data_IF_271529201503
#
_entry.id   IF_271529201503
#
_cell.length_a   1.000
_cell.length_b   1.000
_cell.length_c   1.000
_cell.angle_alpha   90.00
_cell.angle_beta   90.00
_cell.angle_gamma   90.00
#
_symmetry.space_group_name_H-M   'P 1'
#
loop_
_entity.id
_entity.type
_entity.pdbx_description
1 polymer ?
#
# COMPACT_ATOMS: atom_id res chain seq x y z
N UNK A 1 53.08 -68.40 21.16
CA UNK A 1 52.36 -68.55 20.29
C UNK A 1 52.20 -68.04 19.43
N UNK A 2 52.78 -68.00 18.47
CA UNK A 2 52.45 -67.12 16.64
C UNK A 2 51.89 -67.78 15.84
N UNK A 3 50.60 -66.68 15.83
CA UNK A 3 49.75 -66.88 15.02
C UNK A 3 50.28 -66.28 13.61
N UNK A 4 49.82 -66.62 12.76
CA UNK A 4 49.96 -66.18 11.61
C UNK A 4 49.15 -65.15 11.12
N UNK A 5 50.24 -63.82 10.11
CA UNK A 5 49.39 -63.18 9.38
C UNK A 5 49.06 -63.11 8.02
N UNK A 6 47.62 -62.63 8.28
CA UNK A 6 47.22 -62.35 7.09
C UNK A 6 47.36 -61.30 5.81
N UNK A 7 47.68 -61.58 4.72
CA UNK A 7 48.18 -60.67 4.12
C UNK A 7 47.26 -60.21 3.51
N UNK A 8 47.45 -58.18 3.63
CA UNK A 8 46.40 -57.11 2.93
C UNK A 8 46.43 -57.97 1.36
N UNK A 9 45.51 -57.76 0.59
CA UNK A 9 45.00 -57.76 -0.62
C UNK A 9 44.63 -55.93 -1.03
N UNK A 10 45.21 -55.54 -1.31
CA UNK A 10 45.29 -54.13 -1.62
C UNK A 10 44.47 -54.74 -3.45
N UNK A 11 43.54 -54.48 -3.43
CA UNK A 11 42.38 -54.97 -4.65
C UNK A 11 42.04 -53.11 -4.80
N UNK A 12 43.00 -52.62 -4.90
CA UNK A 12 42.92 -51.14 -5.87
C UNK A 12 42.32 -51.55 -7.52
N UNK A 13 40.77 -52.22 -7.80
CA UNK A 13 40.13 -51.87 -8.62
C UNK A 13 39.92 -50.65 -9.24
N UNK A 14 40.86 -50.24 -9.82
CA UNK A 14 40.95 -48.90 -10.60
C UNK A 14 39.86 -49.34 -11.63
N UNK A 15 38.69 -48.95 -11.71
CA UNK A 15 37.93 -48.77 -13.22
C UNK A 15 38.12 -47.71 -13.97
N UNK A 16 38.89 -48.62 -15.10
CA UNK A 16 39.53 -47.42 -16.82
C UNK A 16 38.03 -47.07 -16.53
N UNK A 17 38.47 -46.10 -16.90
CA UNK A 17 36.82 -45.25 -17.16
C UNK A 17 36.96 -45.43 -18.47
N UNK A 18 35.71 -46.10 -18.73
CA UNK A 18 35.79 -46.54 -20.17
C UNK A 18 35.90 -45.18 -21.30
N UNK A 19 36.55 -44.84 -21.86
CA UNK A 19 37.13 -44.08 -22.97
C UNK A 19 35.97 -43.18 -23.27
N UNK A 20 36.12 -41.72 -22.50
CA UNK A 20 34.67 -40.90 -23.35
C UNK A 20 34.93 -40.52 -24.59
N UNK A 21 33.99 -41.65 -25.72
CA UNK A 21 34.16 -41.57 -26.92
C UNK A 21 33.75 -40.75 -27.44
N UNK A 22 32.88 -39.84 -26.59
CA UNK A 22 32.28 -38.32 -27.58
C UNK A 22 32.61 -37.17 -26.80
N UNK A 23 33.85 -37.18 -25.90
CA UNK A 23 34.59 -36.32 -25.32
C UNK A 23 33.82 -35.01 -24.66
N UNK A 24 32.62 -35.31 -24.42
CA UNK A 24 31.64 -34.01 -23.78
C UNK A 24 31.46 -34.04 -22.48
N UNK A 25 31.45 -35.22 -21.90
CA UNK A 25 31.00 -35.50 -20.32
C UNK A 25 32.14 -34.51 -19.16
N UNK A 26 33.25 -34.48 -19.70
CA UNK A 26 33.98 -33.89 -18.74
C UNK A 26 33.95 -31.96 -19.07
N UNK A 27 33.94 -31.75 -19.96
CA UNK A 27 33.04 -30.27 -19.86
C UNK A 27 32.03 -29.93 -19.76
N UNK A 28 30.92 -31.02 -19.55
CA UNK A 28 29.88 -30.85 -19.11
C UNK A 28 30.10 -30.88 -17.55
N UNK A 29 30.69 -31.48 -16.89
CA UNK A 29 31.28 -32.00 -15.21
C UNK A 29 31.98 -30.64 -14.58
N UNK A 30 32.57 -30.58 -15.43
CA UNK A 30 33.35 -28.70 -15.12
C UNK A 30 32.32 -27.71 -14.90
N UNK A 31 30.85 -27.76 -15.92
CA UNK A 31 30.09 -26.85 -16.17
C UNK A 31 29.30 -26.76 -15.17
N UNK A 32 28.96 -28.07 -14.57
CA UNK A 32 28.25 -28.34 -13.86
C UNK A 32 28.61 -28.05 -11.90
N UNK A 33 29.70 -28.10 -12.00
CA UNK A 33 30.65 -28.10 -10.67
C UNK A 33 31.19 -26.15 -10.42
N UNK A 34 31.08 -25.63 -11.99
CA UNK A 34 31.32 -24.47 -11.76
C UNK A 34 30.31 -23.36 -11.07
N UNK A 35 31.29 -22.73 -10.22
CA UNK A 35 30.02 -21.66 -9.35
C UNK A 35 30.22 -20.11 -9.80
N UNK A 36 31.61 -19.62 -10.19
CA UNK A 36 31.65 -17.99 -10.70
C UNK A 36 31.20 -18.19 -12.31
N UNK A 37 30.26 -17.14 -12.53
CA UNK A 37 29.55 -16.71 -13.88
C UNK A 37 30.73 -17.20 -15.52
N UNK A 38 31.57 -16.45 -14.66
CA UNK A 38 32.89 -16.61 -16.17
C UNK A 38 33.39 -17.90 -16.36
N UNK A 39 33.42 -18.76 -15.20
CA UNK A 39 33.91 -20.28 -15.36
C UNK A 39 32.88 -20.81 -15.89
N UNK A 40 31.09 -20.82 -15.74
CA UNK A 40 30.42 -21.10 -16.07
C UNK A 40 30.71 -21.19 -17.73
N UNK A 41 30.38 -19.92 -17.92
CA UNK A 41 30.05 -19.44 -19.00
C UNK A 41 31.22 -19.85 -20.09
N UNK A 42 32.58 -19.85 -19.81
CA UNK A 42 33.37 -20.74 -20.47
C UNK A 42 33.22 -22.10 -20.61
N UNK A 43 32.70 -23.11 -19.70
CA UNK A 43 32.59 -24.41 -19.54
C UNK A 43 31.19 -24.83 -20.32
N UNK A 44 30.27 -24.33 -20.37
CA UNK A 44 29.23 -23.92 -21.10
C UNK A 44 29.24 -24.24 -22.82
N UNK A 45 30.58 -22.87 -23.33
CA UNK A 45 30.88 -23.16 -24.16
C UNK A 45 31.46 -24.30 -24.70
N UNK A 46 32.22 -24.54 -24.24
CA UNK A 46 33.26 -25.65 -24.06
C UNK A 46 32.44 -27.08 -24.50
N UNK A 47 30.90 -27.50 -23.91
CA UNK A 47 30.22 -28.33 -24.11
C UNK A 47 29.73 -28.10 -25.53
N UNK A 48 28.92 -26.98 -25.93
CA UNK A 48 28.03 -26.42 -27.16
C UNK A 48 28.86 -26.82 -28.33
N UNK A 49 30.28 -25.91 -27.86
CA UNK A 49 31.32 -25.73 -29.16
C UNK A 49 31.73 -27.57 -29.45
N UNK A 50 31.73 -28.44 -28.50
CA UNK A 50 32.20 -29.54 -29.25
C UNK A 50 31.29 -30.24 -30.11
N UNK A 51 31.36 -31.25 -30.95
CA UNK A 51 30.41 -31.93 -32.30
C UNK A 51 29.74 -32.46 -31.21
N UNK A 52 28.44 -32.59 -31.55
CA UNK A 52 26.90 -33.41 -30.98
C UNK A 52 26.98 -33.35 -29.39
N UNK A 53 27.81 -32.28 -28.83
CA UNK A 53 27.84 -31.99 -27.21
C UNK A 53 26.36 -31.63 -27.10
N UNK A 54 25.69 -30.91 -27.35
CA UNK A 54 23.99 -30.09 -27.49
C UNK A 54 23.40 -32.06 -27.39
N UNK A 55 22.95 -32.30 -28.14
CA UNK A 55 22.94 -33.89 -28.54
C UNK A 55 22.72 -34.53 -27.40
N UNK A 56 24.04 -35.33 -27.35
CA UNK A 56 24.53 -35.80 -25.96
C UNK A 56 24.13 -35.24 -24.94
N UNK A 57 24.20 -34.21 -24.44
CA UNK A 57 23.62 -33.84 -23.23
C UNK A 57 22.33 -34.52 -22.69
N UNK A 58 20.95 -33.55 -23.90
CA UNK A 58 20.37 -34.06 -23.66
C UNK A 58 19.63 -35.73 -23.96
N UNK A 59 20.09 -36.17 -24.92
CA UNK A 59 19.75 -37.81 -24.89
C UNK A 59 20.40 -38.27 -23.54
N UNK A 60 21.27 -37.98 -22.28
CA UNK A 60 21.50 -38.78 -21.54
C UNK A 60 20.85 -38.23 -19.92
N UNK A 61 20.81 -36.90 -20.31
CA UNK A 61 19.83 -36.02 -18.78
C UNK A 61 18.45 -35.33 -19.27
N UNK A 62 17.80 -35.51 -20.49
CA UNK A 62 16.63 -35.23 -20.40
C UNK A 62 15.48 -36.02 -19.09
N UNK A 63 15.45 -36.84 -18.78
CA UNK A 63 14.78 -37.59 -18.31
C UNK A 63 14.07 -36.51 -16.84
N UNK A 64 12.95 -36.52 -16.54
CA UNK A 64 12.54 -35.43 -15.26
C UNK A 64 13.14 -35.24 -14.05
N UNK A 65 13.34 -36.96 -13.78
CA UNK A 65 13.95 -36.95 -12.85
C UNK A 65 15.57 -37.19 -12.60
N UNK A 66 15.68 -36.84 -13.69
CA UNK A 66 17.73 -36.65 -13.57
C UNK A 66 18.35 -35.18 -12.83
N UNK A 67 19.10 -35.75 -11.90
CA UNK A 67 19.32 -34.42 -10.82
C UNK A 67 20.33 -33.67 -11.82
N UNK A 68 20.86 -33.69 -12.72
CA UNK A 68 21.67 -33.04 -13.79
C UNK A 68 20.74 -31.93 -14.76
N UNK A 69 19.27 -32.40 -14.65
CA UNK A 69 18.18 -31.84 -15.32
C UNK A 69 18.35 -30.06 -15.08
N UNK A 70 18.18 -29.55 -14.10
CA UNK A 70 18.40 -28.39 -13.46
C UNK A 70 20.03 -27.51 -14.34
N UNK A 71 20.98 -28.07 -14.12
CA UNK A 71 22.24 -27.78 -15.38
C UNK A 71 22.19 -27.95 -16.99
N UNK A 72 21.47 -29.31 -17.55
CA UNK A 72 21.12 -29.01 -18.86
C UNK A 72 20.16 -27.56 -18.88
N UNK A 73 19.04 -27.37 -18.56
CA UNK A 73 17.98 -26.36 -18.74
C UNK A 73 18.79 -24.88 -18.46
N UNK A 74 20.28 -24.74 -17.72
CA UNK A 74 20.98 -23.99 -17.51
C UNK A 74 21.85 -23.49 -18.58
N UNK A 75 22.69 -25.12 -19.21
CA UNK A 75 23.18 -24.75 -20.49
C UNK A 75 22.85 -24.35 -21.54
N UNK A 76 21.10 -24.77 -21.74
CA UNK A 76 20.67 -24.20 -22.77
C UNK A 76 20.04 -23.03 -22.71
N UNK A 77 20.55 -22.01 -21.57
CA UNK A 77 20.10 -20.96 -21.24
C UNK A 77 21.00 -19.80 -22.14
N UNK A 78 22.50 -20.81 -21.85
CA UNK A 78 23.67 -20.22 -21.97
C UNK A 78 23.95 -19.87 -23.33
N UNK A 79 23.41 -21.27 -24.10
CA UNK A 79 23.35 -21.70 -25.52
C UNK A 79 22.07 -20.08 -26.43
N UNK A 80 21.55 -19.91 -25.57
CA UNK A 80 20.73 -18.56 -25.85
C UNK A 80 21.12 -17.37 -25.34
N UNK A 81 22.11 -17.05 -24.70
CA UNK A 81 23.06 -15.89 -24.09
C UNK A 81 24.13 -15.90 -25.64
N UNK A 82 24.65 -16.54 -25.93
CA UNK A 82 25.79 -16.39 -26.62
C UNK A 82 24.97 -16.51 -28.37
N UNK A 83 23.87 -16.47 -28.60
CA UNK A 83 22.88 -16.60 -29.86
C UNK A 83 22.62 -15.00 -29.96
N UNK A 84 21.76 -14.87 -28.51
CA UNK A 84 21.27 -12.93 -28.54
C UNK A 84 22.71 -12.20 -28.59
N UNK A 85 23.99 -12.53 -27.35
CA UNK A 85 24.77 -12.14 -28.13
C UNK A 85 25.95 -11.61 -29.50
N UNK A 86 25.67 -12.57 -30.68
CA UNK A 86 26.05 -13.01 -31.42
C UNK A 86 25.08 -12.55 -32.68
N UNK A 87 23.72 -11.44 -32.04
CA UNK A 87 22.68 -11.11 -33.21
C UNK A 87 22.02 -12.50 -33.87
N UNK A 88 22.53 -13.63 -33.68
CA UNK A 88 21.54 -14.79 -34.48
C UNK A 88 20.13 -14.85 -33.76
N UNK A 89 19.31 -15.64 -34.72
CA UNK A 89 18.23 -16.18 -34.18
C UNK A 89 17.89 -16.85 -33.09
N UNK A 90 17.32 -16.82 -31.66
CA UNK A 90 17.49 -17.40 -30.81
C UNK A 90 15.77 -17.64 -30.05
N UNK A 91 15.11 -17.46 -30.36
CA UNK A 91 13.68 -17.27 -29.97
C UNK A 91 13.43 -19.23 -30.41
N UNK A 92 13.55 -19.45 -31.52
CA UNK A 92 13.25 -20.70 -32.47
C UNK A 92 14.30 -21.91 -31.81
N UNK A 93 15.65 -21.18 -31.44
CA UNK A 93 16.55 -22.45 -30.50
C UNK A 93 16.16 -22.60 -29.35
N UNK A 94 15.60 -21.09 -28.88
CA UNK A 94 14.48 -21.76 -27.00
C UNK A 94 14.02 -22.52 -27.41
N UNK A 95 12.85 -22.53 -28.03
CA UNK A 95 11.77 -23.18 -27.99
C UNK A 95 12.02 -24.73 -28.22
N UNK A 96 12.75 -24.98 -29.20
CA UNK A 96 14.14 -26.22 -29.50
C UNK A 96 14.42 -26.93 -28.06
N UNK A 97 15.30 -25.96 -27.19
CA UNK A 97 15.80 -26.31 -26.40
C UNK A 97 14.48 -26.98 -25.54
N UNK A 98 13.42 -26.55 -24.91
CA UNK A 98 12.12 -26.79 -24.45
C UNK A 98 11.86 -27.92 -25.10
N UNK A 99 11.38 -27.92 -26.13
CA UNK A 99 11.12 -29.39 -27.08
C UNK A 99 11.89 -30.64 -27.06
N UNK A 100 13.64 -30.18 -26.92
CA UNK A 100 14.38 -31.25 -26.82
C UNK A 100 14.51 -31.90 -25.18
N UNK A 101 14.12 -31.43 -24.35
CA UNK A 101 13.68 -32.06 -23.17
C UNK A 101 12.68 -32.26 -22.55
N UNK A 102 12.13 -31.96 -23.22
CA UNK A 102 9.95 -32.40 -22.92
C UNK A 102 9.86 -31.44 -21.80
N UNK A 103 10.29 -30.16 -21.84
CA UNK A 103 9.91 -29.19 -20.56
C UNK A 103 8.30 -28.96 -20.21
N UNK A 104 8.69 -29.19 -18.79
CA UNK A 104 7.19 -29.09 -18.18
C UNK A 104 6.88 -26.83 -18.23
N UNK A 105 5.53 -26.99 -18.43
CA UNK A 105 5.49 -25.46 -18.06
C UNK A 105 5.96 -24.80 -17.07
N UNK A 106 6.38 -25.16 -15.87
CA UNK A 106 6.96 -24.94 -14.97
C UNK A 106 8.71 -24.18 -15.20
N UNK A 107 9.03 -25.57 -16.22
CA UNK A 107 10.84 -25.29 -16.68
C UNK A 107 10.24 -24.08 -17.89
N UNK A 108 9.56 -24.64 -18.70
CA UNK A 108 9.21 -23.49 -19.52
C UNK A 108 9.26 -21.95 -19.08
N UNK A 109 8.34 -21.69 -18.02
CA UNK A 109 8.65 -20.40 -17.38
C UNK A 109 9.34 -19.27 -16.52
N UNK A 110 10.00 -20.63 -16.43
CA UNK A 110 11.69 -20.41 -15.79
C UNK A 110 12.69 -19.47 -16.71
N UNK A 111 12.84 -20.92 -17.94
CA UNK A 111 13.84 -20.65 -18.51
C UNK A 111 13.07 -19.45 -19.43
N UNK A 112 11.98 -19.68 -19.95
CA UNK A 112 11.45 -18.49 -21.15
C UNK A 112 11.62 -16.95 -20.19
N UNK A 113 11.47 -16.77 -19.25
CA UNK A 113 11.07 -15.59 -18.75
C UNK A 113 12.92 -15.16 -18.49
N UNK A 114 13.53 -15.81 -17.95
CA UNK A 114 15.61 -15.32 -18.09
C UNK A 114 15.79 -14.77 -19.28
N UNK A 115 15.72 -16.31 -19.88
CA UNK A 115 16.26 -15.62 -21.81
C UNK A 115 15.54 -14.44 -22.34
N UNK A 116 14.40 -14.07 -21.92
CA UNK A 116 13.42 -13.05 -22.22
C UNK A 116 14.54 -11.90 -21.57
N UNK A 117 13.60 -12.01 -20.31
CA UNK A 117 14.92 -10.95 -19.45
C UNK A 117 16.27 -10.35 -20.08
N UNK A 118 17.22 -11.45 -20.36
CA UNK A 118 18.33 -11.32 -20.63
C UNK A 118 18.00 -10.61 -22.10
N UNK A 119 17.64 -11.12 -23.06
CA UNK A 119 17.66 -10.55 -24.30
C UNK A 119 17.56 -8.90 -24.34
N UNK A 120 16.21 -8.45 -23.13
CA UNK A 120 16.09 -7.27 -23.60
C UNK A 120 17.07 -6.44 -22.85
N UNK A 121 18.05 -6.96 -21.82
CA UNK A 121 19.26 -6.60 -21.49
C UNK A 121 20.07 -5.91 -22.24
N UNK A 122 20.50 -7.34 -23.69
CA UNK A 122 21.03 -7.31 -24.64
C UNK A 122 20.43 -6.23 -25.85
N UNK A 123 19.42 -5.61 -25.83
CA UNK A 123 18.55 -4.94 -26.59
C UNK A 123 18.18 -5.66 -28.02
N UNK A 124 18.36 -6.73 -27.87
CA UNK A 124 17.70 -8.17 -28.67
C UNK A 124 16.56 -8.38 -28.09
N UNK A 125 15.41 -7.54 -27.95
CA UNK A 125 14.16 -7.90 -27.42
C UNK A 125 13.67 -8.93 -27.79
N UNK A 126 12.22 -9.98 -27.53
CA UNK A 126 11.74 -10.96 -28.03
C UNK A 126 10.84 -10.43 -29.57
N UNK A 127 10.57 -9.08 -28.95
CA UNK A 127 9.37 -8.82 -29.63
C UNK A 127 10.35 -8.10 -30.88
N UNK A 128 11.24 -8.05 -30.92
CA UNK A 128 12.13 -7.95 -32.69
C UNK A 128 12.26 -9.16 -33.41
N UNK A 129 12.53 -10.19 -32.66
CA UNK A 129 12.45 -11.39 -33.10
C UNK A 129 11.45 -12.17 -33.74
N UNK A 130 10.37 -12.08 -32.71
CA UNK A 130 9.29 -13.31 -32.74
C UNK A 130 7.65 -12.68 -32.87
N UNK A 131 7.37 -12.76 -33.96
CA UNK A 131 6.05 -11.88 -34.86
C UNK A 131 4.80 -12.15 -33.70
N UNK A 132 4.11 -11.41 -33.69
CA UNK A 132 2.70 -11.90 -32.88
C UNK A 132 1.41 -13.10 -33.66
N UNK A 133 1.85 -12.88 -35.09
CA UNK A 133 0.51 -13.46 -36.15
C UNK A 133 0.79 -15.01 -35.82
N UNK A 134 2.79 -15.01 -35.85
CA UNK A 134 3.28 -16.45 -35.25
C UNK A 134 2.96 -16.91 -34.35
N UNK A 135 2.74 -16.14 -33.25
CA UNK A 135 2.22 -16.90 -32.13
C UNK A 135 0.70 -17.49 -31.77
N UNK A 136 -0.01 -16.05 -32.71
CA UNK A 136 -1.01 -16.58 -32.33
C UNK A 136 -1.80 -18.04 -32.77
N UNK A 137 -1.12 -18.75 -33.62
CA UNK A 137 -1.44 -19.76 -34.94
C UNK A 137 -0.29 -21.10 -34.19
N UNK A 138 0.07 -21.00 -32.80
CA UNK A 138 0.75 -21.90 -32.03
C UNK A 138 -0.11 -22.44 -31.43
N UNK A 139 0.21 -23.84 -30.85
CA UNK A 139 -0.49 -24.51 -30.08
C UNK A 139 -0.11 -24.80 -28.80
N UNK A 140 -0.46 -24.14 -27.81
CA UNK A 140 0.13 -23.97 -26.37
C UNK A 140 0.21 -25.44 -25.67
N UNK A 141 -0.55 -26.55 -26.00
CA UNK A 141 -0.64 -27.57 -25.67
C UNK A 141 0.86 -28.48 -26.38
N UNK A 142 1.48 -27.97 -26.67
CA UNK A 142 2.95 -28.39 -27.47
C UNK A 142 3.58 -27.69 -26.79
N UNK A 143 5.06 -28.57 -26.24
CA UNK A 143 5.99 -27.57 -25.64
C UNK A 143 6.60 -26.52 -26.64
N UNK A 144 7.13 -26.61 -27.65
CA UNK A 144 7.39 -25.78 -28.87
C UNK A 144 6.49 -24.64 -28.35
N UNK A 145 5.03 -24.71 -28.51
CA UNK A 145 3.80 -23.50 -28.52
C UNK A 145 3.96 -22.97 -27.80
N UNK A 146 3.86 -23.71 -26.19
CA UNK A 146 3.90 -23.03 -25.00
C UNK A 146 5.16 -22.18 -24.81
N UNK A 147 6.14 -22.38 -25.33
CA UNK A 147 7.48 -21.69 -25.28
C UNK A 147 7.97 -20.46 -25.70
N UNK A 148 7.21 -20.56 -27.27
CA UNK A 148 6.96 -19.19 -28.05
C UNK A 148 6.24 -18.27 -27.46
N UNK A 149 4.90 -18.90 -26.78
CA UNK A 149 3.51 -18.18 -26.12
C UNK A 149 4.46 -17.22 -24.69
N UNK A 150 5.02 -18.23 -23.81
CA UNK A 150 6.05 -17.50 -22.82
C UNK A 150 6.70 -16.54 -23.46
N UNK A 151 7.59 -16.69 -24.18
CA UNK A 151 8.40 -16.13 -24.83
C UNK A 151 7.98 -14.79 -25.28
N UNK A 152 7.16 -14.53 -26.14
CA UNK A 152 6.14 -13.43 -26.52
C UNK A 152 5.45 -12.70 -25.40
N UNK A 153 4.47 -13.37 -24.66
CA UNK A 153 4.44 -13.03 -23.33
C UNK A 153 5.25 -12.26 -22.17
N UNK A 154 6.53 -12.98 -22.22
CA UNK A 154 7.75 -12.02 -21.22
C UNK A 154 8.15 -11.05 -21.94
N UNK A 155 8.07 -10.76 -23.53
CA UNK A 155 8.31 -9.34 -23.65
C UNK A 155 7.88 -8.87 -23.57
N UNK A 156 6.30 -8.78 -23.66
CA UNK A 156 5.27 -7.69 -23.57
C UNK A 156 5.59 -7.31 -22.09
N UNK A 157 5.42 -8.44 -21.31
CA UNK A 157 5.43 -8.02 -19.90
C UNK A 157 7.10 -6.75 -19.50
N UNK A 158 8.21 -7.23 -19.86
CA UNK A 158 9.00 -6.37 -19.60
C UNK A 158 9.13 -5.37 -20.11
N UNK A 159 8.25 -5.07 -21.22
CA UNK A 159 8.00 -3.57 -22.15
C UNK A 159 7.00 -3.01 -21.55
N UNK A 160 6.43 -3.55 -20.70
CA UNK A 160 5.17 -3.29 -20.09
C UNK A 160 3.79 -2.80 -21.04
N UNK A 161 3.83 -3.93 -22.10
CA UNK A 161 2.67 -3.77 -22.97
C UNK A 161 1.45 -4.39 -22.73
N UNK A 162 0.31 -4.03 -21.37
CA UNK A 162 -0.42 -4.39 -20.98
C UNK A 162 -1.57 -4.73 -21.70
N UNK A 163 -1.80 -3.63 -22.31
CA UNK A 163 -3.15 -3.57 -23.25
C UNK A 163 -2.91 -4.55 -24.46
N UNK A 164 -1.76 -4.67 -24.64
CA UNK A 164 -1.10 -5.96 -26.08
C UNK A 164 -1.11 -7.12 -25.29
N UNK A 165 -1.22 -7.50 -24.22
CA UNK A 165 -1.34 -8.77 -23.84
C UNK A 165 -2.80 -9.31 -23.78
N UNK A 166 -3.52 -8.12 -23.05
CA UNK A 166 -5.37 -8.28 -23.04
C UNK A 166 -5.39 -8.22 -24.82
N UNK A 167 -5.33 -7.78 -25.61
CA UNK A 167 -5.77 -7.66 -27.03
C UNK A 167 -5.22 -9.16 -27.46
N UNK A 168 -3.60 -9.49 -27.24
CA UNK A 168 -3.46 -11.17 -27.40
C UNK A 168 -4.50 -12.11 -27.16
N UNK A 169 -4.70 -11.80 -25.73
CA UNK A 169 -5.92 -13.57 -25.41
C UNK A 169 -7.16 -13.28 -26.28
N UNK A 170 -7.77 -12.01 -26.41
CA UNK A 170 -8.78 -11.64 -27.13
C UNK A 170 -8.95 -12.64 -28.58
N UNK A 171 -7.88 -12.23 -29.00
CA UNK A 171 -7.33 -12.97 -30.36
C UNK A 171 -6.91 -14.63 -30.54
N UNK A 172 -6.59 -15.02 -29.35
CA UNK A 172 -5.72 -16.15 -29.18
C UNK A 172 -7.06 -16.92 -29.30
N UNK A 173 -6.82 -18.21 -30.11
CA UNK A 173 -8.07 -18.88 -30.03
C UNK A 173 -8.59 -20.34 -28.61
N UNK A 174 -7.46 -19.87 -27.92
CA UNK A 174 -7.65 -21.12 -26.77
C UNK A 174 -8.76 -20.64 -25.84
N UNK A 175 -9.68 -21.15 -24.63
CA UNK A 175 -10.08 -20.42 -23.77
C UNK A 175 -8.98 -20.33 -22.17
N UNK A 176 -8.97 -19.82 -21.59
CA UNK A 176 -7.83 -18.86 -20.33
C UNK A 176 -7.66 -20.10 -19.48
N UNK A 177 -8.62 -21.24 -19.42
CA UNK A 177 -9.17 -22.05 -18.07
C UNK A 177 -8.15 -23.37 -19.19
N UNK A 178 -7.96 -23.48 -20.35
CA UNK A 178 -7.38 -24.82 -20.64
C UNK A 178 -5.05 -24.69 -21.02
N UNK A 179 -5.35 -22.98 -20.06
CA UNK A 179 -3.68 -22.39 -20.62
C UNK A 179 -3.17 -22.85 -19.04
N UNK A 180 -2.14 -23.01 -19.40
CA UNK A 180 -1.35 -23.14 -18.31
C UNK A 180 -1.41 -22.57 -17.00
N UNK A 181 -1.11 -22.61 -15.69
CA UNK A 181 -0.96 -21.44 -14.84
C UNK A 181 -0.13 -20.03 -15.16
N UNK A 182 1.24 -20.15 -15.75
CA UNK A 182 2.16 -19.29 -16.22
C UNK A 182 1.52 -18.38 -17.27
N UNK A 183 0.90 -19.23 -18.29
CA UNK A 183 0.51 -17.91 -19.00
C UNK A 183 -1.05 -17.13 -18.73
N UNK A 184 -1.42 -18.03 -17.96
CA UNK A 184 -2.60 -17.37 -16.96
C UNK A 184 -2.62 -16.07 -16.33
N UNK A 185 -1.50 -15.99 -15.89
CA UNK A 185 -0.65 -14.65 -15.12
C UNK A 185 -0.49 -14.18 -15.35
N UNK A 186 0.56 -14.36 -16.95
CA UNK A 186 0.96 -12.98 -17.77
C UNK A 186 -0.49 -12.53 -18.19
N UNK A 187 -1.96 -13.22 -18.46
CA UNK A 187 -3.02 -12.42 -18.74
C UNK A 187 -3.02 -11.56 -17.27
N UNK A 188 -3.32 -12.44 -16.47
CA UNK A 188 -3.72 -11.35 -14.95
C UNK A 188 -2.80 -10.48 -14.85
N UNK A 189 -1.75 -10.32 -15.29
CA UNK A 189 -0.60 -9.26 -15.34
C UNK A 189 -0.69 -7.99 -15.73
N UNK A 190 -1.41 -8.83 -17.58
CA UNK A 190 -1.74 -7.40 -18.62
C UNK A 190 -3.36 -6.48 -17.81
N UNK A 191 -4.14 -7.31 -17.20
CA UNK A 191 -5.01 -6.97 -16.11
C UNK A 191 -5.05 -5.57 -15.50
N UNK A 192 -4.06 -6.61 -14.07
CA UNK A 192 -3.70 -5.57 -13.15
C UNK A 192 -2.67 -4.74 -13.77
N UNK A 193 -1.99 -4.52 -14.49
CA UNK A 193 -1.20 -3.36 -14.85
C UNK A 193 -2.02 -2.21 -15.72
N UNK A 194 -3.45 -2.61 -15.55
CA UNK A 194 -4.01 -1.60 -16.33
C UNK A 194 -4.84 -0.75 -15.53
N UNK A 195 -4.99 -1.45 -13.94
CA UNK A 195 -5.69 -1.44 -13.04
C UNK A 195 -6.66 -1.50 -13.33
N UNK A 196 -7.08 -2.84 -14.05
CA UNK A 196 -8.33 -3.58 -13.84
C UNK A 196 -8.69 -4.31 -13.18
N UNK A 197 -9.75 -4.66 -12.31
CA UNK A 197 -10.38 -5.42 -11.41
C UNK A 197 -10.39 -6.90 -11.23
N UNK A 198 -10.70 -6.82 -12.54
CA UNK A 198 -10.84 -8.13 -13.58
C UNK A 198 -9.70 -8.99 -13.25
N UNK A 199 -8.61 -8.14 -13.15
CA UNK A 199 -7.08 -8.81 -12.95
C UNK A 199 -6.85 -9.18 -10.93
N UNK A 200 -7.50 -9.06 -10.76
CA UNK A 200 -7.75 -9.73 -8.77
C UNK A 200 -8.32 -10.81 -8.79
N UNK A 201 -9.08 -11.22 -9.64
CA UNK A 201 -9.91 -12.46 -9.90
C UNK A 201 -9.07 -13.34 -10.82
N UNK A 202 -8.75 -12.84 -11.59
CA UNK A 202 -7.36 -13.51 -12.12
C UNK A 202 -6.26 -14.31 -11.81
N UNK A 203 -5.90 -13.15 -10.94
CA UNK A 203 -5.03 -13.54 -9.52
C UNK A 203 -5.16 -14.40 -9.03
N UNK A 204 -6.45 -14.49 -8.47
CA UNK A 204 -6.90 -15.40 -7.06
C UNK A 204 -7.24 -16.62 -7.70
N UNK A 205 -7.26 -16.93 -8.94
CA UNK A 205 -8.08 -17.97 -9.55
C UNK A 205 -6.60 -19.23 -10.18
N UNK A 206 -5.63 -17.67 -10.32
CA UNK A 206 -4.55 -18.49 -10.98
C UNK A 206 -3.75 -18.65 -9.57
N UNK A 207 -3.58 -17.98 -8.53
CA UNK A 207 -3.08 -18.47 -6.79
C UNK A 207 -3.61 -19.74 -6.57
N UNK A 208 -5.34 -19.93 -6.46
CA UNK A 208 -5.83 -20.96 -6.22
C UNK A 208 -5.75 -22.38 -7.13
N UNK A 209 -5.12 -21.97 -8.32
CA UNK A 209 -4.30 -23.65 -8.81
C UNK A 209 -3.35 -24.08 -8.92
N UNK A 210 -2.58 -22.95 -8.78
CA UNK A 210 -0.93 -23.03 -8.54
C UNK A 210 -0.24 -21.66 -7.73
N UNK A 211 0.54 -22.18 -6.90
CA UNK A 211 1.10 -20.83 -6.34
C UNK A 211 3.16 -21.32 -6.36
N UNK A 212 3.39 -22.58 -6.84
CA UNK A 212 4.75 -23.19 -6.82
C UNK A 212 5.66 -22.48 -7.73
N UNK A 213 5.34 -21.98 -8.28
CA UNK A 213 6.50 -21.59 -9.89
C UNK A 213 6.18 -19.89 -8.98
N UNK A 214 8.01 -19.71 -9.12
CA UNK A 214 8.21 -18.49 -8.19
C UNK A 214 8.13 -17.10 -10.05
N UNK A 215 8.11 -17.67 -10.80
CA UNK A 215 8.26 -16.41 -12.30
C UNK A 215 6.99 -16.64 -12.26
N UNK A 216 5.50 -17.22 -11.85
CA UNK A 216 4.49 -16.58 -11.77
C UNK A 216 4.05 -15.70 -10.74
N UNK A 217 4.41 -15.59 -9.34
CA UNK A 217 3.91 -14.96 -8.38
C UNK A 217 5.02 -13.59 -8.63
N UNK A 218 6.48 -13.84 -9.71
CA UNK A 218 6.56 -12.44 -9.76
C UNK A 218 5.41 -11.63 -11.10
N UNK A 219 5.30 -12.44 -11.71
CA UNK A 219 4.22 -11.96 -13.12
C UNK A 219 3.46 -11.27 -12.14
N UNK A 220 2.99 -12.08 -11.37
CA UNK A 220 1.19 -11.27 -10.30
C UNK A 220 1.88 -10.21 -9.48
N UNK A 221 2.85 -10.13 -8.65
CA UNK A 221 3.24 -9.00 -8.23
C UNK A 221 3.84 -7.69 -9.00
N UNK A 222 4.01 -8.02 -9.97
CA UNK A 222 4.73 -6.81 -11.37
C UNK A 222 3.38 -6.57 -11.60
N UNK A 223 2.36 -6.74 -11.75
CA UNK A 223 1.28 -6.46 -12.11
C UNK A 223 0.37 -5.75 -11.51
N UNK A 224 0.59 -6.30 -10.31
CA UNK A 224 0.05 -5.59 -9.07
C UNK A 224 1.02 -4.32 -9.06
N UNK A 225 2.16 -4.49 -9.10
CA UNK A 225 2.87 -2.84 -8.53
C UNK A 225 2.50 -1.96 -9.56
N UNK A 226 2.38 -2.23 -11.17
CA UNK A 226 2.24 -1.49 -12.54
C UNK A 226 0.73 -0.85 -12.14
N UNK A 227 -0.27 -1.39 -11.50
CA UNK A 227 -1.64 -1.13 -11.57
C UNK A 227 -1.79 0.36 -10.92
N UNK A 228 -2.57 1.03 -11.10
CA UNK A 228 -2.92 2.16 -9.81
C UNK A 228 -4.39 1.89 -9.31
N UNK A 229 -4.92 2.11 -8.42
CA UNK A 229 -5.68 2.43 -7.71
C UNK A 229 -6.67 0.91 -7.00
N UNK A 230 -5.85 -0.06 -7.82
CA UNK A 230 -6.34 -1.36 -7.39
C UNK A 230 -6.46 -1.33 -5.55
N UNK A 231 -7.65 -1.84 -5.32
CA UNK A 231 -8.27 -2.19 -4.16
C UNK A 231 -7.39 -3.53 -3.48
N UNK A 232 -6.83 -3.03 -2.24
CA UNK A 232 -5.94 -4.09 -1.66
C UNK A 232 -4.50 -5.08 -2.02
N UNK A 233 -4.11 -3.58 -3.03
CA UNK A 233 -3.07 -3.86 -4.18
C UNK A 233 -1.70 -4.20 -3.01
N UNK A 234 -1.61 -3.71 -1.77
CA UNK A 234 -0.17 -3.16 -1.45
C UNK A 234 0.10 -4.85 -0.41
N UNK A 235 -1.09 -5.24 0.56
CA UNK A 235 -1.68 -5.96 1.24
C UNK A 235 -1.41 -7.40 0.44
N UNK A 236 -1.85 -7.65 -1.03
CA UNK A 236 -1.79 -8.25 -1.77
C UNK A 236 -0.32 -8.98 -2.31
N UNK A 237 0.17 -7.63 -2.40
CA UNK A 237 1.81 -8.25 -2.80
C UNK A 237 2.35 -9.03 -1.47
N UNK A 238 2.12 -7.82 -0.09
CA UNK A 238 2.56 -8.72 0.92
C UNK A 238 2.22 -10.32 1.31
N UNK A 239 0.93 -10.75 0.57
CA UNK A 239 0.44 -11.90 0.72
C UNK A 239 1.49 -13.00 -0.05
N UNK A 240 1.33 -12.59 -1.56
CA UNK A 240 2.09 -12.68 -2.09
C UNK A 240 3.91 -13.46 -1.40
N UNK A 241 3.94 -12.19 -1.16
CA UNK A 241 5.32 -12.22 -0.39
C UNK A 241 5.47 -13.72 0.88
N UNK A 242 4.68 -13.96 1.44
CA UNK A 242 4.03 -14.63 2.50
C UNK A 242 4.56 -16.25 2.00
N UNK A 243 4.80 -16.58 0.29
CA UNK A 243 4.63 -18.15 -0.16
C UNK A 243 5.91 -18.32 0.32
N UNK A 244 5.98 -19.77 0.40
CA UNK A 244 7.64 -20.26 0.80
C UNK A 244 8.52 -19.56 -0.42
N UNK A 245 8.66 -19.55 -1.83
CA UNK A 245 9.75 -18.91 -1.91
C UNK A 245 10.35 -18.18 -1.93
N UNK A 246 9.33 -17.31 -0.86
CA UNK A 246 10.25 -15.34 -0.77
C UNK A 246 10.22 -15.76 1.28
N UNK A 247 10.59 -16.90 1.47
CA UNK A 247 10.86 -16.98 3.35
C UNK A 247 12.32 -16.13 3.60
N UNK A 248 12.55 -16.85 2.53
CA UNK A 248 14.34 -16.61 3.22
C UNK A 248 14.94 -15.32 2.64
N UNK A 249 13.68 -14.65 2.13
CA UNK A 249 14.18 -12.89 1.84
C UNK A 249 15.21 -12.74 1.15
N UNK A 250 16.16 -13.34 0.11
CA UNK A 250 17.12 -13.30 -0.42
C UNK A 250 16.85 -12.94 -1.86
N UNK A 251 15.48 -13.29 -2.13
CA UNK A 251 15.01 -12.01 -3.80
C UNK A 251 15.24 -11.04 -4.14
N UNK A 252 16.21 -9.65 -4.22
CA UNK A 252 16.40 -8.74 -4.87
C UNK A 252 14.81 -8.20 -5.62
N UNK A 253 14.04 -8.57 -6.17
CA UNK A 253 13.18 -8.20 -7.22
C UNK A 253 12.18 -8.01 -5.87
N UNK A 254 12.38 -9.27 -5.32
CA UNK A 254 10.58 -9.09 -4.27
C UNK A 254 10.58 -8.48 -3.03
N UNK A 255 11.96 -8.32 -2.79
CA UNK A 255 12.19 -7.30 -1.91
C UNK A 255 12.21 -5.92 -2.22
N UNK A 256 12.28 -5.73 -3.84
CA UNK A 256 11.68 -4.12 -3.80
C UNK A 256 10.37 -3.85 -4.11
N UNK A 257 9.39 -5.02 -4.39
CA UNK A 257 7.98 -5.12 -4.31
C UNK A 257 7.63 -4.81 -2.67
N UNK A 258 8.23 -5.41 -2.12
CA UNK A 258 7.98 -5.62 -0.49
C UNK A 258 8.49 -4.02 0.31
N UNK A 259 9.24 -3.53 -0.41
CA UNK A 259 9.48 -2.09 -0.30
C UNK A 259 8.17 -1.31 -0.63
N UNK A 260 8.09 -1.40 -2.15
CA UNK A 260 7.31 -0.50 -2.09
C UNK A 260 5.21 -0.44 -1.70
N UNK A 261 5.55 -1.94 -1.48
CA UNK A 261 3.96 -1.99 -0.44
C UNK A 261 3.72 -1.79 0.73
N UNK A 262 5.31 -1.56 1.86
CA UNK A 262 5.31 -1.01 2.91
C UNK A 262 5.18 0.14 2.60
N UNK A 263 5.58 0.99 1.81
CA UNK A 263 5.45 2.90 1.09
C UNK A 263 4.09 2.90 1.28
N UNK A 264 3.62 2.12 0.49
CA UNK A 264 2.23 2.51 0.14
C UNK A 264 1.16 2.25 1.37
N UNK A 265 1.59 1.45 2.29
CA UNK A 265 0.69 0.78 3.64
C UNK A 265 1.13 2.18 4.48
N UNK A 266 2.27 3.21 4.44
CA UNK A 266 2.96 4.16 5.22
C UNK A 266 3.56 3.67 6.34
N UNK A 267 4.20 2.26 6.41
CA UNK A 267 4.84 2.08 7.13
C UNK A 267 6.65 2.27 6.81
N UNK A 268 6.90 3.41 6.77
CA UNK A 268 8.48 3.25 6.24
C UNK A 268 9.46 2.99 6.61
N UNK A 269 9.65 2.56 8.03
CA UNK A 269 10.29 1.74 8.20
C UNK A 269 10.80 0.63 7.99
N UNK A 270 9.58 -0.07 7.84
CA UNK A 270 9.92 -1.75 6.64
C UNK A 270 9.83 -1.59 5.49
N UNK A 271 9.36 -0.20 4.81
CA UNK A 271 9.87 -0.09 3.47
C UNK A 271 11.25 0.07 3.38
N UNK A 272 12.08 0.92 4.15
CA UNK A 272 13.32 1.37 3.98
C UNK A 272 14.57 -0.17 4.50
N UNK A 273 14.16 -0.78 5.40
CA UNK A 273 14.49 -1.80 5.64
C UNK A 273 14.48 -2.97 4.39
N UNK A 274 13.56 -3.42 3.82
CA UNK A 274 13.22 -4.07 2.81
C UNK A 274 14.12 -4.09 1.49
N UNK A 275 13.99 -2.13 1.07
CA UNK A 275 15.24 -1.61 -0.09
C UNK A 275 16.43 -1.90 -0.03
N UNK A 276 17.05 -1.47 1.30
CA UNK A 276 18.17 -1.82 1.83
C UNK A 276 18.82 -2.89 2.20
N UNK A 277 18.27 -4.21 2.49
CA UNK A 277 18.53 -5.51 2.03
C UNK A 277 18.29 -5.77 0.54
N UNK A 278 17.22 -5.58 -0.14
CA UNK A 278 17.53 -5.75 -1.74
C UNK A 278 18.81 -4.71 -2.49
N UNK A 279 19.30 -4.00 -2.05
CA UNK A 279 20.04 -3.19 -3.03
C UNK A 279 21.45 -4.04 -2.08
N UNK A 280 21.70 -4.67 -0.82
CA UNK A 280 22.75 -5.66 -0.71
C UNK A 280 23.08 -6.78 -1.62
N UNK A 281 21.52 -7.32 -1.70
CA UNK A 281 21.99 -8.44 -2.60
C UNK A 281 21.85 -8.24 -4.05
N UNK A 282 21.87 -7.25 -4.51
CA UNK A 282 21.84 -6.82 -6.40
C UNK A 282 23.53 -7.57 -6.41
N UNK A 283 23.33 -7.67 -7.82
CA UNK A 283 24.44 -7.93 -9.04
C UNK A 283 24.98 -6.16 -9.07
N UNK A 284 26.67 -6.39 -9.34
CA UNK A 284 26.98 -5.34 -9.31
C UNK A 284 27.09 -4.75 -11.15
N UNK A 285 26.59 -5.75 -11.79
CA UNK A 285 26.49 -5.33 -13.28
C UNK A 285 25.20 -5.18 -13.76
N UNK A 286 23.56 -5.11 -12.89
CA UNK A 286 22.49 -4.89 -12.65
C UNK A 286 22.51 -3.41 -12.99
N UNK A 287 22.71 -2.89 -13.73
CA UNK A 287 22.94 -1.64 -13.53
C UNK A 287 21.14 -1.05 -13.28
N UNK A 288 20.57 -1.07 -14.38
CA UNK A 288 19.17 -1.08 -14.58
C UNK A 288 18.11 -1.21 -13.24
N UNK A 289 18.57 -2.25 -12.56
CA UNK A 289 17.97 -2.43 -11.82
C UNK A 289 18.10 -1.84 -10.68
N UNK A 290 19.35 -1.54 -10.44
CA UNK A 290 20.21 -0.38 -9.41
C UNK A 290 19.47 0.83 -9.16
N UNK A 291 18.99 1.25 -10.43
CA UNK A 291 18.34 2.86 -11.06
C UNK A 291 17.00 2.58 -10.36
N UNK A 292 16.21 1.37 -10.40
CA UNK A 292 14.72 0.90 -9.63
C UNK A 292 14.75 0.80 -8.23
N UNK A 293 15.59 0.39 -7.30
CA UNK A 293 15.89 0.91 -6.12
C UNK A 293 16.27 2.20 -5.78
N UNK A 294 17.28 2.96 -6.69
CA UNK A 294 17.49 4.01 -5.93
C UNK A 294 15.88 4.81 -6.19
N UNK A 295 15.54 4.66 -7.05
CA UNK A 295 13.96 5.71 -6.86
C UNK A 295 13.05 5.23 -6.02
N UNK A 296 12.95 4.07 -5.87
CA UNK A 296 12.12 3.48 -4.92
C UNK A 296 12.42 3.63 -3.88
N UNK A 297 13.59 3.93 -3.44
CA UNK A 297 14.39 4.38 -1.88
C UNK A 297 14.03 6.06 -1.74
N UNK A 298 14.34 7.19 -3.15
CA UNK A 298 13.99 8.10 -2.91
C UNK A 298 12.35 8.74 -2.89
N UNK A 299 11.67 7.46 -3.37
CA UNK A 299 10.35 7.69 -3.34
C UNK A 299 9.63 7.51 -1.97
N UNK A 300 10.28 6.65 -0.86
CA UNK A 300 10.09 6.10 0.32
C UNK A 300 10.69 7.74 0.88
N UNK A 301 11.71 8.35 0.66
CA UNK A 301 12.12 9.43 1.32
C UNK A 301 10.89 10.01 1.51
N UNK A 302 10.70 10.94 0.03
CA UNK A 302 9.38 11.84 -0.54
C UNK A 302 8.54 10.99 0.20
N UNK A 303 8.05 10.53 0.08
CA UNK A 303 6.43 10.03 1.04
C UNK A 303 6.65 10.02 2.68
N UNK A 304 7.88 9.91 3.23
CA UNK A 304 8.08 9.87 4.34
C UNK A 304 8.07 11.36 5.05
N UNK A 305 8.54 11.84 4.13
CA UNK A 305 9.25 13.85 4.45
C UNK A 305 7.54 14.42 4.26
N UNK A 306 6.67 14.51 2.88
CA UNK A 306 5.16 14.64 2.99
C UNK A 306 4.56 14.17 3.86
N UNK A 307 4.87 12.94 4.58
CA UNK A 307 3.28 12.57 5.92
C UNK A 307 3.95 13.17 6.97
N UNK A 308 4.95 13.38 7.35
CA UNK A 308 5.76 14.35 8.31
C UNK A 308 5.03 15.92 8.11
N UNK A 309 5.39 16.41 7.16
CA UNK A 309 4.69 17.86 6.61
C UNK A 309 3.40 18.07 6.92
N UNK A 310 2.72 17.11 6.21
CA UNK A 310 1.07 17.00 6.70
C UNK A 310 0.53 16.96 7.92
N UNK A 311 1.37 16.18 8.41
CA UNK A 311 0.84 16.20 10.58
C UNK A 311 1.84 17.42 10.78
N UNK A 312 2.68 18.32 10.94
CA UNK A 312 3.19 19.19 11.37
C UNK A 312 1.59 20.40 10.59
N UNK A 313 1.13 20.49 9.63
CA UNK A 313 -0.03 21.35 9.46
C UNK A 313 -1.25 20.99 10.16
N UNK A 314 -1.62 19.73 9.83
CA UNK A 314 -2.87 19.46 10.61
C UNK A 314 -2.97 19.59 12.30
N UNK A 315 -1.30 19.66 12.79
CA UNK A 315 -1.28 20.00 14.12
C UNK A 315 -1.11 21.87 14.36
N UNK A 316 -0.65 22.41 13.65
CA UNK A 316 -0.93 23.90 13.78
C UNK A 316 -2.14 24.19 13.05
N UNK A 317 -3.07 23.70 12.93
CA UNK A 317 -4.42 24.20 12.26
C UNK A 317 -5.14 23.49 13.61
N UNK A 318 -4.80 22.48 14.02
CA UNK A 318 -5.38 22.35 15.56
C UNK A 318 -5.25 23.26 16.71
N UNK A 319 -4.35 23.48 16.60
CA UNK A 319 -3.84 24.80 17.95
C UNK A 319 -4.36 26.13 17.49
N UNK A 320 -4.69 26.66 16.10
CA UNK A 320 -5.13 27.62 15.83
C UNK A 320 -6.67 27.72 15.77
N UNK A 321 -7.33 26.21 15.44
CA UNK A 321 -9.07 26.05 15.49
C UNK A 321 -9.19 25.99 17.45
N UNK A 322 -8.39 25.69 18.41
CA UNK A 322 -8.53 25.21 19.44
C UNK A 322 -8.90 26.54 20.32
N UNK A 323 -7.66 27.66 19.79
CA UNK A 323 -6.98 29.11 20.14
C UNK A 323 -8.67 29.80 19.96
N UNK A 324 -9.38 29.77 18.58
CA UNK A 324 -10.32 30.47 18.09
C UNK A 324 -11.45 30.24 18.80
N UNK A 325 -11.50 28.79 19.34
CA UNK A 325 -12.44 28.14 20.15
C UNK A 325 -13.03 29.02 21.37
N UNK A 326 -11.48 28.83 22.21
CA UNK A 326 -11.43 29.62 23.50
C UNK A 326 -11.32 31.06 23.03
N UNK A 327 -11.10 32.01 22.04
CA UNK A 327 -11.32 33.74 21.93
C UNK A 327 -13.09 33.14 22.07
N UNK A 328 -13.75 32.56 21.25
CA UNK A 328 -14.87 33.01 20.81
C UNK A 328 -15.88 32.56 22.02
N UNK A 329 -15.11 30.90 23.04
CA UNK A 329 -15.88 31.20 24.33
C UNK A 329 -15.59 31.77 25.48
N UNK A 330 -14.83 32.64 25.59
CA UNK A 330 -14.35 33.96 26.30
C UNK A 330 -15.12 34.78 25.65
N UNK A 331 -15.11 35.71 24.65
CA UNK A 331 -16.15 36.32 24.25
C UNK A 331 -17.91 35.95 24.42
N UNK A 332 -18.85 35.03 24.52
CA UNK A 332 -19.74 34.75 24.97
C UNK A 332 -19.47 34.37 26.11
N UNK A 333 -18.47 33.75 27.10
CA UNK A 333 -18.91 34.43 28.57
C UNK A 333 -18.95 35.74 28.86
N UNK A 334 -17.79 36.64 28.13
CA UNK A 334 -18.13 38.14 28.33
C UNK A 334 -19.73 38.70 27.94
N UNK A 335 -20.20 38.46 27.26
CA UNK A 335 -21.54 38.94 26.45
C UNK A 335 -22.46 38.09 27.46
N UNK A 336 -22.88 37.18 27.90
CA UNK A 336 -23.49 36.38 28.89
C UNK A 336 -23.39 37.01 29.74
N UNK A 337 -22.04 37.33 30.42
CA UNK A 337 -22.28 37.86 32.21
C UNK A 337 -22.64 39.31 32.11
N UNK A 338 -22.61 40.15 30.86
CA UNK A 338 -22.98 40.99 30.95
C UNK A 338 -24.51 41.45 30.50
N UNK A 339 -24.94 40.21 29.71
CA UNK A 339 -26.96 40.26 29.47
C UNK A 339 -27.42 39.90 30.93
N UNK A 340 -26.14 39.52 31.96
CA UNK A 340 -27.25 38.45 33.07
C UNK A 340 -27.04 39.72 33.76
N UNK A 341 -26.02 41.23 33.82
CA UNK A 341 -25.75 41.99 34.95
C UNK A 341 -26.42 43.40 34.33
N UNK A 342 -27.39 43.38 32.89
CA UNK A 342 -28.29 44.11 32.23
C UNK A 342 -29.48 43.89 32.63
N UNK A 343 -29.70 42.19 32.57
CA UNK A 343 -30.94 41.95 32.75
C UNK A 343 -31.56 42.27 34.50
N UNK A 344 -30.31 41.92 35.40
CA UNK A 344 -30.99 42.17 36.28
C UNK A 344 -30.42 43.58 37.01
N UNK A 345 -29.88 44.49 36.49
CA UNK A 345 -30.07 46.39 36.73
C UNK A 345 -31.98 46.41 35.99
N UNK A 346 -32.22 45.80 35.16
CA UNK A 346 -33.11 45.78 34.33
C UNK A 346 -34.91 45.50 35.48
N UNK A 347 -34.83 44.35 36.60
CA UNK A 347 -35.47 43.94 37.32
C UNK A 347 -35.40 44.67 38.50
N UNK A 348 -34.07 45.04 38.68
CA UNK A 348 -33.91 46.19 40.19
C UNK A 348 -34.66 47.05 39.66
N UNK A 349 -34.40 47.31 38.69
CA UNK A 349 -35.53 49.02 38.21
C UNK A 349 -36.79 48.97 37.92
N UNK A 350 -37.67 47.27 37.11
CA UNK A 350 -38.77 47.29 37.38
C UNK A 350 -39.15 46.81 38.72
N UNK A 351 -38.51 46.35 39.97
CA UNK A 351 -38.98 46.17 41.23
C UNK A 351 -39.06 47.52 41.58
N UNK A 352 -38.47 48.37 41.76
CA UNK A 352 -38.68 49.84 42.37
C UNK A 352 -39.40 50.44 41.64
N UNK A 353 -39.91 50.46 40.40
CA UNK A 353 -41.18 51.09 39.93
C UNK A 353 -42.69 50.76 39.99
N UNK A 354 -42.89 49.05 39.86
CA UNK A 354 -43.58 48.59 40.82
C UNK A 354 -44.40 48.94 42.41
N UNK A 355 -42.41 49.19 43.31
CA UNK A 355 -42.81 49.61 44.08
C UNK A 355 -43.46 50.91 44.55
N UNK A 356 -42.88 52.02 43.45
CA UNK A 356 -43.30 53.55 43.61
C UNK A 356 -44.97 53.35 43.00
N UNK A 357 -45.29 52.73 42.37
CA UNK A 357 -46.52 52.51 41.85
C UNK A 357 -47.64 51.74 42.89
N UNK A 358 -47.22 51.09 43.45
CA UNK A 358 -47.87 50.37 44.94
C UNK A 358 -48.02 51.51 45.76
N UNK A 359 -47.13 52.18 46.16
CA UNK A 359 -47.29 53.28 47.00
C UNK A 359 -47.90 54.37 46.68
N UNK A 360 -48.10 55.05 45.20
CA UNK A 360 -48.79 55.75 45.38
C UNK A 360 -50.48 55.29 45.11
N UNK A 361 -50.89 54.17 44.82
CA UNK A 361 -52.34 53.28 44.71
C UNK A 361 -52.33 53.04 45.88
N UNK A 362 -52.08 52.63 47.35
CA UNK A 362 -51.53 52.67 48.56
C UNK A 362 -52.24 54.03 49.20
N UNK A 363 -51.35 55.25 49.05
CA UNK A 363 -52.00 56.65 49.58
C UNK A 363 -53.04 57.06 48.88
N UNK A 364 -53.60 56.87 47.37
CA UNK A 364 -54.93 56.97 46.94
C UNK A 364 -55.53 56.24 47.82
N UNK A 365 -55.71 55.19 48.12
CA UNK A 365 -56.93 54.32 48.68
C UNK A 365 -56.73 54.42 49.81
N UNK A 366 -56.04 54.95 50.59
CA UNK A 366 -55.94 55.68 52.19
C UNK A 366 -56.57 57.34 52.64
N UNK A 367 -56.48 57.88 51.10
CA UNK A 367 -56.79 59.37 50.99
C UNK A 367 -58.61 58.98 50.85
N UNK A 368 -59.00 57.68 50.14
CA UNK A 368 -60.55 57.21 49.53
C UNK A 368 -61.63 57.51 50.75
N UNK A 369 -60.38 56.42 51.28
CA UNK A 369 -60.94 56.07 52.68
C UNK A 369 -61.10 56.67 53.95
N UNK A 370 -60.27 57.35 54.13
CA UNK A 370 -60.14 58.58 55.12
C UNK A 370 -61.62 59.73 54.34
N UNK A 371 -61.49 60.00 53.45
CA UNK A 371 -62.80 60.45 52.56
C UNK A 371 -63.80 60.07 52.64
N UNK A 372 -64.07 58.91 52.59
CA UNK A 372 -65.44 58.05 52.76
C UNK A 372 -66.15 58.15 54.15
N UNK A 373 -65.18 57.81 55.23
CA UNK A 373 -65.47 57.18 56.43
C UNK A 373 -65.84 58.97 57.01
N UNK A 374 -65.64 59.95 56.56
CA UNK A 374 -65.81 61.52 56.61
C UNK A 374 -67.27 61.93 56.40
N UNK A 375 -67.57 60.99 55.55
CA UNK A 375 -68.80 61.55 55.34
C UNK A 375 -70.28 60.31 55.48
N UNK A 376 -69.82 59.46 56.57
CA UNK A 376 -70.78 58.45 56.99
C UNK A 376 -70.90 58.74 58.27
N UNK A 377 -70.07 59.42 59.13
CA UNK A 377 -69.89 59.83 60.37
C UNK A 377 -70.95 61.03 59.98
N UNK A 378 -72.15 61.36 60.20
CA UNK A 378 -72.91 62.24 60.30
C UNK A 378 -73.03 63.30 61.26
N UNK A 379 -72.36 63.23 62.39
CA UNK A 379 -72.97 63.97 64.02
C UNK A 379 -71.10 64.47 63.75
N UNK A 380 -69.89 64.38 63.38
CA UNK A 380 -68.84 65.15 63.81
C UNK A 380 -69.04 67.03 63.33
N UNK A 381 -68.41 67.42 64.72
CA UNK A 381 -68.60 69.17 64.67
C UNK A 381 -67.20 69.11 63.66
N UNK A 382 -67.29 70.50 62.98
CA UNK A 382 -66.71 70.87 61.59
C UNK A 382 -65.16 70.65 62.57
N UNK A 383 -64.49 71.45 63.57
CA UNK A 383 -63.44 71.06 64.39
C UNK A 383 -62.58 69.37 63.95
N UNK A 384 -63.69 68.54 64.84
CA UNK A 384 -63.39 67.14 64.71
C UNK A 384 -63.16 66.83 63.26
N UNK A 385 -63.70 67.20 62.07
CA UNK A 385 -63.59 66.45 60.76
C UNK A 385 -61.90 67.42 60.65
N UNK A 386 -61.94 68.59 60.99
CA UNK A 386 -60.36 68.90 60.67
C UNK A 386 -59.25 68.48 61.19
N UNK A 387 -59.18 68.13 62.49
CA UNK A 387 -58.77 66.93 63.47
C UNK A 387 -58.38 65.69 62.50
N UNK A 388 -59.63 65.06 62.63
CA UNK A 388 -59.10 63.63 61.56
C UNK A 388 -58.82 63.94 59.91
N UNK A 389 -58.80 65.14 59.23
CA UNK A 389 -58.47 65.52 57.98
C UNK A 389 -56.61 65.50 58.48
N UNK A 390 -56.43 66.32 59.58
CA UNK A 390 -55.12 66.69 59.98
C UNK A 390 -54.48 65.73 60.34
N UNK A 391 -54.76 64.78 61.46
CA UNK A 391 -54.62 63.21 61.52
C UNK A 391 -54.32 62.02 59.97
N UNK A 392 -54.84 62.51 59.24
CA UNK A 392 -54.86 61.48 58.42
C UNK A 392 -53.64 61.98 57.53
N UNK A 393 -53.45 63.45 56.88
CA UNK A 393 -52.52 63.72 56.25
C UNK A 393 -51.39 63.85 57.05
N UNK A 394 -50.87 63.67 58.43
CA UNK A 394 -49.93 63.21 58.99
C UNK A 394 -49.55 62.09 58.73
N UNK A 395 -50.57 61.23 59.04
CA UNK A 395 -50.79 59.55 59.33
C UNK A 395 -50.27 59.25 57.39
N UNK A 396 -50.34 60.18 56.23
CA UNK A 396 -50.32 59.78 55.05
C UNK A 396 -48.89 60.11 54.64
N UNK A 397 -48.44 61.54 55.47
CA UNK A 397 -47.09 62.05 55.79
C UNK A 397 -45.99 61.10 56.25
N UNK A 398 -46.53 60.82 56.98
CA UNK A 398 -45.50 59.67 58.46
C UNK A 398 -45.81 58.27 57.34
N UNK A 399 -46.10 58.16 56.51
CA UNK A 399 -46.44 56.88 55.64
C UNK A 399 -45.49 57.01 54.65
N UNK A 400 -45.39 58.00 54.19
CA UNK A 400 -44.32 58.46 52.51
C UNK A 400 -43.30 58.37 53.11
N UNK A 401 -43.01 59.33 54.36
CA UNK A 401 -41.54 59.75 54.63
C UNK A 401 -41.00 58.10 55.65
N UNK A 402 -41.62 57.23 55.71
CA UNK A 402 -40.86 55.90 56.18
C UNK A 402 -40.82 55.18 54.67
N UNK A 403 -41.73 55.55 54.00
CA UNK A 403 -41.22 54.65 52.70
C UNK A 403 -40.20 55.46 51.81
N UNK A 404 -40.16 56.70 51.59
CA UNK A 404 -38.66 57.19 51.38
C UNK A 404 -37.88 56.90 52.48
N UNK A 405 -37.83 56.38 53.38
CA UNK A 405 -36.49 56.65 54.67
C UNK A 405 -36.47 54.89 54.06
N UNK A 406 -37.02 53.90 53.90
CA UNK A 406 -37.04 52.74 53.61
C UNK A 406 -36.50 52.44 52.11
N UNK A 407 -36.99 52.90 51.19
CA UNK A 407 -36.56 53.30 49.46
C UNK A 407 -35.07 53.63 49.42
N UNK A 408 -35.25 55.02 50.04
CA UNK A 408 -33.98 56.12 50.32
C UNK A 408 -32.96 55.28 50.63
N UNK A 409 -32.51 54.64 51.83
CA UNK A 409 -31.56 54.11 52.51
C UNK A 409 -30.77 53.08 51.72
N UNK A 410 -30.92 52.74 50.16
CA UNK A 410 -30.45 51.76 49.26
C UNK A 410 -29.80 52.36 48.42
N UNK A 411 -29.87 53.94 48.12
CA UNK A 411 -29.12 54.18 47.11
C UNK A 411 -27.31 54.21 47.42
N UNK A 412 -26.69 53.28 47.29
CA UNK A 412 -25.35 53.27 47.62
C UNK A 412 -24.45 55.08 46.70
N UNK A 413 -23.65 55.94 47.22
CA UNK A 413 -23.32 56.86 46.87
C UNK A 413 -22.26 56.16 45.03
N UNK A 414 -22.94 56.89 44.04
CA UNK A 414 -21.98 56.68 42.96
C UNK A 414 -20.95 57.28 43.66
N UNK A 415 -20.00 55.69 43.19
CA UNK A 415 -18.30 55.77 43.03
C UNK A 415 -18.31 55.99 41.73
N UNK A 416 -17.67 57.65 41.38
CA UNK A 416 -17.03 58.30 40.05
C UNK A 416 -15.52 57.51 40.36
N UNK A 417 -15.49 56.51 39.47
CA UNK A 417 -13.90 56.35 38.37
C UNK A 417 -14.40 55.44 37.41
#
# INVERSE_FOLDING_TARGET
MIGPQRPDTDGGGGTATAADPDGWREPFQRFCTAHLEVDVRRAAAEVLDHPGGRTAVVEHHADPDDPLRPQVLRLARHDVFRRVDAGQPWTAAAAEWMSAVDATWQESASYCADVAWYARQARASVLLSLDEDTVLHEDPSTVTGRSLVHLYLCGLRFDFRCARITDFFNRFARPLEELDPYTRSLHAFGLLGQGDEHGLRCMDDVLAADSSNVKLLHALMQGLWLGEELPGQAERILEILQRPHFSARNDPIALLREAYAYRKLGDFARARAAIERGMALLDPTAVEVHEQFGRERDSILAAQELRAQAQRDLEALRSVVTEEIDRARREIGTAVAEGVRESRKAVESGQLKVVEVLSVFTALIALLAGSGASVVIGSLAWWQRAVLILVTAVACCGFFLILRHLVGVRTPPGRDR
#
